data_IF_995411296032
#
_entry.id   IF_995411296032
#
_cell.length_a   1.000
_cell.length_b   1.000
_cell.length_c   1.000
_cell.angle_alpha   90.00
_cell.angle_beta   90.00
_cell.angle_gamma   90.00
#
_symmetry.space_group_name_H-M   'P 1'
#
loop_
_entity.id
_entity.type
_entity.pdbx_description
1 polymer ?
#
# COMPACT_ATOMS: atom_id res chain seq x y z
N UNK A 1 18.72 -6.16 -18.35
CA UNK A 1 16.90 -5.58 -17.83
C UNK A 1 16.95 -4.28 -17.83
N UNK A 2 18.18 -3.56 -16.38
CA UNK A 2 18.32 -2.43 -15.78
C UNK A 2 18.39 -1.11 -16.83
N UNK A 3 19.32 -0.99 -18.28
CA UNK A 3 19.02 -0.29 -18.72
C UNK A 3 17.88 0.22 -19.59
N UNK A 4 17.15 -0.46 -20.14
CA UNK A 4 16.17 -0.66 -20.78
C UNK A 4 15.38 0.07 -19.55
N UNK A 5 15.07 -0.27 -18.48
CA UNK A 5 14.20 0.13 -17.06
C UNK A 5 14.59 1.59 -16.97
N UNK A 6 15.84 1.49 -17.05
CA UNK A 6 16.71 3.24 -16.72
C UNK A 6 16.15 4.27 -17.71
N UNK A 7 16.15 4.03 -19.16
CA UNK A 7 15.64 4.99 -20.05
C UNK A 7 13.89 5.08 -20.38
N UNK A 8 13.35 4.11 -19.61
CA UNK A 8 12.15 4.10 -19.63
C UNK A 8 11.83 5.26 -18.73
N UNK A 9 12.08 4.96 -17.54
CA UNK A 9 11.83 5.33 -16.02
C UNK A 9 12.30 6.83 -16.51
N UNK A 10 13.19 7.59 -17.09
CA UNK A 10 14.28 8.77 -17.54
C UNK A 10 13.19 9.50 -18.38
N UNK A 11 12.28 8.59 -19.27
CA UNK A 11 11.47 9.55 -20.42
C UNK A 11 10.16 9.73 -19.76
N UNK A 12 9.87 8.52 -19.22
CA UNK A 12 8.63 8.78 -18.17
C UNK A 12 8.48 10.32 -17.32
N UNK A 13 9.54 10.41 -16.40
CA UNK A 13 9.76 11.33 -15.24
C UNK A 13 10.16 12.85 -15.57
N UNK A 14 10.80 12.81 -16.71
CA UNK A 14 11.14 13.86 -17.51
C UNK A 14 9.52 14.18 -18.64
N UNK A 15 8.82 13.59 -19.02
CA UNK A 15 7.52 13.69 -19.40
C UNK A 15 6.55 14.25 -18.66
N UNK A 16 6.44 13.35 -17.13
CA UNK A 16 5.93 13.83 -15.90
C UNK A 16 6.11 15.30 -15.77
N UNK A 17 7.59 15.93 -15.56
CA UNK A 17 7.89 17.19 -14.75
C UNK A 17 7.31 18.16 -16.30
N UNK A 18 7.89 18.32 -16.90
CA UNK A 18 6.69 18.88 -18.12
C UNK A 18 5.43 19.11 -18.82
N UNK A 19 4.89 17.94 -18.47
CA UNK A 19 3.41 17.78 -18.53
C UNK A 19 2.77 18.18 -17.35
N UNK A 20 3.05 17.75 -15.99
CA UNK A 20 2.07 17.73 -14.68
C UNK A 20 2.65 19.02 -13.81
N UNK A 21 1.51 20.25 -14.31
CA UNK A 21 2.21 21.22 -12.94
C UNK A 21 2.03 20.98 -11.25
N UNK A 22 3.37 21.33 -10.88
CA UNK A 22 3.18 21.14 -9.51
C UNK A 22 2.98 22.48 -8.88
N UNK A 23 2.14 21.86 -7.60
CA UNK A 23 1.48 22.84 -7.02
C UNK A 23 2.34 22.93 -5.40
N UNK A 24 3.32 23.79 -5.50
CA UNK A 24 3.80 24.02 -3.61
C UNK A 24 3.38 24.35 -2.38
N UNK A 25 2.78 23.39 -1.49
CA UNK A 25 2.03 23.08 -0.57
C UNK A 25 2.34 24.29 0.23
N UNK A 26 1.40 25.23 0.29
CA UNK A 26 1.80 26.61 1.41
C UNK A 26 1.30 25.69 2.87
N UNK A 27 2.60 26.09 3.95
CA UNK A 27 2.45 25.53 5.39
C UNK A 27 0.98 26.05 5.59
N UNK A 28 0.51 25.46 6.90
CA UNK A 28 -1.34 25.35 6.80
C UNK A 28 -1.56 26.86 7.23
N UNK A 29 -1.02 27.40 7.11
CA UNK A 29 -0.92 28.86 7.66
C UNK A 29 -1.88 30.15 6.12
N UNK A 30 -3.05 29.44 6.14
CA UNK A 30 -3.79 30.26 5.05
C UNK A 30 -4.92 29.42 4.09
N UNK A 31 -4.78 27.96 4.50
CA UNK A 31 -5.91 27.05 3.66
C UNK A 31 -7.23 27.30 3.59
N UNK A 32 -7.92 27.54 3.17
CA UNK A 32 -9.65 27.76 3.19
C UNK A 32 -10.10 27.05 3.53
N UNK A 33 -10.66 26.30 4.34
CA UNK A 33 -11.49 25.35 4.94
C UNK A 33 -12.36 24.34 3.67
N UNK A 34 -12.38 23.32 3.50
CA UNK A 34 -12.66 22.76 2.25
C UNK A 34 -14.36 23.30 1.78
N UNK A 35 -14.94 23.35 3.31
CA UNK A 35 -16.60 23.65 2.92
C UNK A 35 -16.60 25.32 2.73
N UNK A 36 -15.33 26.25 2.78
CA UNK A 36 -15.37 27.22 2.40
C UNK A 36 -15.40 27.93 0.65
N UNK A 37 -16.64 27.84 0.26
CA UNK A 37 -17.21 27.99 -1.62
C UNK A 37 -16.97 29.65 -1.50
N UNK A 38 -16.88 29.88 -2.43
CA UNK A 38 -17.03 31.94 -2.87
C UNK A 38 -18.40 32.47 -2.24
N UNK A 39 -18.86 32.03 -2.62
CA UNK A 39 -20.47 32.45 -1.72
C UNK A 39 -20.91 32.38 -0.25
N UNK A 40 -20.28 31.47 0.58
CA UNK A 40 -20.11 31.43 1.80
C UNK A 40 -19.11 32.69 2.49
N UNK A 41 -17.89 32.54 1.48
CA UNK A 41 -17.11 33.38 2.14
C UNK A 41 -17.81 34.63 1.81
N UNK A 42 -18.40 35.61 1.18
CA UNK A 42 -18.88 36.37 0.20
C UNK A 42 -20.41 36.73 1.46
N UNK A 43 -21.37 36.30 1.85
CA UNK A 43 -21.86 35.86 2.65
C UNK A 43 -21.08 36.36 4.13
N UNK A 44 -20.29 35.45 4.27
CA UNK A 44 -19.58 36.09 6.10
C UNK A 44 -18.98 37.12 5.90
N UNK A 45 -18.31 37.64 4.53
CA UNK A 45 -17.68 39.28 4.66
C UNK A 45 -19.22 40.11 4.96
N UNK A 46 -20.36 39.80 4.02
CA UNK A 46 -21.77 40.27 4.64
C UNK A 46 -21.98 40.56 6.32
N UNK A 47 -21.79 39.54 6.55
CA UNK A 47 -22.25 39.61 7.95
C UNK A 47 -21.31 39.96 8.93
N UNK A 48 -20.00 40.09 8.41
CA UNK A 48 -19.10 40.94 9.02
C UNK A 48 -18.95 42.60 9.16
N UNK A 49 -19.54 43.06 7.57
CA UNK A 49 -19.65 44.41 7.70
C UNK A 49 -20.80 44.86 8.46
N UNK A 50 -22.27 43.92 8.32
CA UNK A 50 -23.55 44.12 8.83
C UNK A 50 -23.04 44.45 10.63
N UNK A 51 -22.36 43.88 11.04
CA UNK A 51 -21.91 43.48 12.54
C UNK A 51 -21.20 45.21 13.15
N UNK A 52 -20.67 45.87 12.06
CA UNK A 52 -19.51 46.79 12.07
C UNK A 52 -20.64 47.77 12.08
N UNK A 53 -21.33 47.79 11.20
CA UNK A 53 -22.59 49.01 11.20
C UNK A 53 -23.52 48.71 11.85
N UNK A 54 -24.01 47.48 12.63
CA UNK A 54 -25.12 47.69 13.89
C UNK A 54 -23.96 48.39 15.25
N UNK A 55 -23.00 47.69 15.29
CA UNK A 55 -21.90 48.49 15.96
C UNK A 55 -21.92 50.04 16.41
N UNK A 56 -21.65 50.64 15.15
CA UNK A 56 -22.41 52.19 15.08
C UNK A 56 -23.71 52.78 15.12
N UNK A 57 -24.31 51.60 15.48
CA UNK A 57 -25.88 52.31 15.68
C UNK A 57 -26.61 52.53 14.20
N UNK A 58 -26.28 51.91 13.29
CA UNK A 58 -26.46 52.24 11.67
C UNK A 58 -27.00 51.12 10.96
N UNK A 59 -26.64 49.75 11.94
CA UNK A 59 -27.93 48.58 11.23
C UNK A 59 -29.12 48.68 12.53
N UNK A 60 -30.00 47.32 11.86
CA UNK A 60 -30.33 46.91 13.01
C UNK A 60 -30.23 45.37 13.56
N UNK A 61 -30.49 45.10 15.07
CA UNK A 61 -29.89 44.11 15.76
C UNK A 61 -30.92 42.75 14.82
N UNK A 62 -32.13 42.71 13.88
CA UNK A 62 -32.94 41.68 13.72
C UNK A 62 -32.42 41.58 12.12
N UNK A 63 -31.79 42.67 11.63
CA UNK A 63 -31.34 42.13 10.52
C UNK A 63 -29.78 41.73 10.51
N UNK A 64 -28.72 41.80 11.49
CA UNK A 64 -27.67 40.48 11.76
C UNK A 64 -27.66 40.06 12.43
N UNK A 65 -29.01 39.26 12.92
CA UNK A 65 -28.97 38.26 14.11
C UNK A 65 -30.13 37.07 12.17
N UNK A 66 -30.53 38.01 11.97
CA UNK A 66 -30.90 37.00 10.32
C UNK A 66 -29.75 36.54 9.05
N UNK A 67 -28.84 37.23 8.95
CA UNK A 67 -27.84 37.45 8.76
C UNK A 67 -26.59 36.30 9.14
N UNK A 68 -26.58 36.20 10.53
CA UNK A 68 -26.07 35.61 11.70
C UNK A 68 -26.84 34.03 11.14
N UNK A 69 -28.13 33.84 11.13
CA UNK A 69 -28.64 32.64 10.82
C UNK A 69 -28.82 32.14 10.09
N UNK A 70 -28.86 32.82 8.54
CA UNK A 70 -28.56 31.98 7.26
C UNK A 70 -27.19 31.98 7.36
N UNK A 71 -26.23 32.60 7.69
CA UNK A 71 -24.61 32.07 7.33
C UNK A 71 -24.67 30.94 8.24
N UNK A 72 -24.86 30.32 9.44
CA UNK A 72 -25.28 28.94 10.16
C UNK A 72 -25.59 28.24 9.39
N UNK A 73 -26.99 28.37 8.61
CA UNK A 73 -27.67 26.90 7.58
C UNK A 73 -26.79 27.05 6.70
N UNK A 74 -26.32 27.98 6.18
CA UNK A 74 -25.31 27.31 4.87
C UNK A 74 -23.77 27.00 5.42
N UNK A 75 -23.30 27.24 6.13
CA UNK A 75 -22.27 26.82 6.69
C UNK A 75 -22.50 25.46 6.95
N UNK A 76 -23.44 24.92 8.08
CA UNK A 76 -24.05 23.53 7.78
C UNK A 76 -24.18 22.62 6.63
N UNK A 77 -25.22 23.17 5.31
CA UNK A 77 -25.88 22.52 4.56
C UNK A 77 -23.97 22.31 3.60
N UNK A 78 -23.05 23.22 3.57
CA UNK A 78 -21.78 22.84 2.91
C UNK A 78 -21.24 22.06 3.80
N UNK A 79 -21.01 21.75 5.03
CA UNK A 79 -20.50 20.91 6.14
C UNK A 79 -20.92 19.66 5.34
N UNK A 80 -22.54 19.43 5.54
CA UNK A 80 -23.28 18.00 5.47
C UNK A 80 -22.90 17.73 3.98
N UNK A 81 -23.17 18.54 2.52
CA UNK A 81 -22.72 18.06 1.69
C UNK A 81 -21.35 17.91 1.37
N UNK A 82 -20.84 17.98 1.78
CA UNK A 82 -19.38 17.57 1.64
C UNK A 82 -19.10 15.89 2.52
N UNK A 83 -19.72 15.45 3.57
CA UNK A 83 -19.76 14.94 3.97
C UNK A 83 -20.75 13.89 3.21
N UNK A 84 -21.46 13.60 2.41
CA UNK A 84 -22.69 13.41 1.53
C UNK A 84 -21.54 13.09 0.07
N UNK A 85 -21.20 13.60 -0.08
CA UNK A 85 -19.83 13.30 -1.40
C UNK A 85 -18.80 12.97 -1.00
N UNK A 86 -18.45 13.13 0.28
CA UNK A 86 -17.16 11.84 0.43
C UNK A 86 -17.85 10.73 0.94
N UNK A 87 -18.89 9.92 1.44
CA UNK A 87 -19.56 9.11 1.80
C UNK A 87 -20.20 8.26 0.41
N UNK A 88 -20.43 9.33 -0.86
CA UNK A 88 -20.52 8.62 -1.80
C UNK A 88 -19.46 7.83 -2.75
N UNK A 89 -18.41 8.10 -2.44
CA UNK A 89 -16.98 8.45 -3.80
C UNK A 89 -16.29 7.23 -2.63
N UNK A 90 -16.24 6.89 -1.74
CA UNK A 90 -15.82 6.39 -0.17
C UNK A 90 -14.82 4.10 -0.77
N UNK A 91 -16.38 3.95 -1.68
CA UNK A 91 -16.14 2.85 -2.34
C UNK A 91 -14.53 3.23 -3.42
N UNK A 92 -14.61 4.34 -4.19
CA UNK A 92 -13.15 4.27 -5.39
C UNK A 92 -12.25 5.21 -4.66
N UNK A 93 -12.51 5.90 -3.34
CA UNK A 93 -11.68 6.97 -3.04
C UNK A 93 -11.59 6.86 -1.35
N UNK A 94 -11.27 5.67 -0.93
CA UNK A 94 -11.23 5.64 0.35
C UNK A 94 -10.11 6.21 1.21
N UNK A 95 -9.24 6.76 0.83
CA UNK A 95 -8.35 8.32 0.97
C UNK A 95 -8.79 9.24 1.60
N UNK A 96 -9.82 9.89 0.64
CA UNK A 96 -10.03 11.35 1.07
C UNK A 96 -11.22 11.20 1.81
N UNK A 97 -11.68 9.86 1.78
CA UNK A 97 -12.65 9.93 3.20
C UNK A 97 -11.72 9.96 5.03
N UNK A 98 -11.06 8.96 4.82
CA UNK A 98 -10.24 8.70 6.05
C UNK A 98 -8.85 9.86 6.38
N UNK A 99 -8.85 10.78 5.12
CA UNK A 99 -7.99 11.99 5.56
C UNK A 99 -9.61 12.92 6.24
N UNK A 100 -10.74 13.28 6.06
CA UNK A 100 -11.73 13.79 6.33
C UNK A 100 -11.83 13.44 7.77
N UNK A 101 -12.13 12.09 7.93
CA UNK A 101 -12.00 11.56 9.45
C UNK A 101 -11.10 11.82 10.38
N UNK A 102 -9.79 11.72 9.46
CA UNK A 102 -8.43 11.89 10.60
C UNK A 102 -8.03 13.63 10.72
N UNK A 103 -8.64 14.43 10.01
CA UNK A 103 -8.52 15.91 10.12
C UNK A 103 -9.48 16.15 10.90
N UNK A 104 -10.32 15.70 11.49
CA UNK A 104 -11.22 15.97 13.06
C UNK A 104 -11.03 14.72 13.67
N UNK A 105 -9.78 13.81 13.80
CA UNK A 105 -9.06 13.69 15.16
C UNK A 105 -8.52 14.71 15.28
N UNK A 106 -8.55 15.28 16.94
CA UNK A 106 -7.56 16.69 17.54
C UNK A 106 -6.07 16.13 17.74
N UNK A 107 -5.46 15.00 17.33
CA UNK A 107 -4.10 14.36 17.37
C UNK A 107 -3.53 13.89 16.51
N UNK A 108 -2.62 14.84 15.39
CA UNK A 108 -1.34 14.40 14.59
C UNK A 108 -0.38 13.94 15.47
N UNK A 109 -0.34 12.35 15.63
CA UNK A 109 0.74 11.88 16.89
C UNK A 109 1.57 11.91 15.70
N UNK A 110 2.97 12.73 15.65
CA UNK A 110 4.09 12.67 15.45
C UNK A 110 4.43 10.76 15.97
N UNK A 111 5.96 10.68 15.61
CA UNK A 111 6.29 9.14 15.73
C UNK A 111 6.80 9.95 17.14
N UNK A 112 6.07 8.50 18.55
CA UNK A 112 6.34 8.94 19.65
C UNK A 112 8.15 8.70 19.79
N UNK A 113 9.27 9.86 21.25
CA UNK A 113 10.33 9.18 21.06
C UNK A 113 10.49 7.73 21.47
N UNK A 114 11.33 7.30 20.64
CA UNK A 114 11.82 5.79 20.23
C UNK A 114 13.26 5.60 21.57
N UNK A 115 13.53 4.43 21.86
CA UNK A 115 14.93 4.15 22.71
C UNK A 115 15.82 3.49 21.61
N UNK A 116 17.00 3.85 22.15
CA UNK A 116 17.91 3.21 20.92
C UNK A 116 18.44 2.38 22.10
N UNK A 117 19.57 1.59 20.97
CA UNK A 117 20.07 0.04 21.74
C UNK A 117 21.06 0.22 22.68
N UNK A 118 21.27 1.42 23.46
CA UNK A 118 22.19 1.97 24.66
C UNK A 118 20.89 2.79 25.79
N UNK A 119 19.74 2.73 25.49
CA UNK A 119 18.88 2.84 26.48
C UNK A 119 18.26 4.46 26.31
N UNK A 120 18.74 4.89 25.52
CA UNK A 120 18.68 6.86 25.03
C UNK A 120 17.27 6.92 24.36
N UNK A 121 16.96 8.14 24.88
CA UNK A 121 15.73 8.41 23.99
C UNK A 121 16.18 9.45 22.70
N UNK A 122 15.50 9.27 22.08
CA UNK A 122 15.26 9.59 20.52
C UNK A 122 14.52 10.48 20.36
N UNK A 123 14.41 11.76 20.13
CA UNK A 123 13.53 12.60 19.64
C UNK A 123 13.05 12.95 18.00
N UNK A 124 14.66 13.43 17.85
CA UNK A 124 14.69 13.88 16.17
C UNK A 124 14.28 12.63 15.18
N UNK A 125 13.62 13.18 14.46
CA UNK A 125 13.33 12.24 13.10
C UNK A 125 14.14 11.43 12.59
N UNK A 126 15.46 12.09 12.31
CA UNK A 126 16.36 11.46 11.42
C UNK A 126 16.86 9.97 12.16
N UNK A 127 17.41 10.75 13.27
CA UNK A 127 17.91 9.39 14.63
C UNK A 127 16.86 8.46 14.68
N UNK A 128 15.13 8.88 14.88
CA UNK A 128 14.52 7.36 15.01
C UNK A 128 14.64 6.78 13.83
N UNK A 129 14.30 7.22 12.78
CA UNK A 129 14.43 6.68 11.43
C UNK A 129 15.82 5.56 11.50
N UNK A 130 16.97 5.91 11.75
CA UNK A 130 18.15 5.10 11.94
C UNK A 130 18.03 3.95 12.96
N UNK A 131 17.62 4.39 13.61
CA UNK A 131 16.98 3.29 14.85
C UNK A 131 16.25 2.47 14.93
N UNK A 132 15.14 2.53 14.14
CA UNK A 132 14.13 1.70 13.31
C UNK A 132 14.89 1.25 12.43
N UNK A 133 15.37 1.87 11.86
CA UNK A 133 16.25 0.97 9.86
C UNK A 133 17.34 0.11 10.52
N UNK A 134 17.88 0.04 11.56
CA UNK A 134 19.01 -0.64 12.53
C UNK A 134 18.18 -1.81 13.06
N UNK A 135 16.95 -1.54 13.66
CA UNK A 135 16.45 -2.81 14.23
C UNK A 135 15.24 -3.52 12.90
N UNK A 136 14.57 -3.21 11.78
CA UNK A 136 14.44 -3.99 11.23
C UNK A 136 15.69 -4.73 10.23
N UNK A 137 16.38 -4.05 9.91
CA UNK A 137 17.68 -4.79 9.00
C UNK A 137 18.19 -5.76 10.52
N UNK A 138 18.42 -5.74 11.74
CA UNK A 138 18.68 -6.93 12.41
C UNK A 138 17.64 -7.94 12.50
N UNK A 139 16.58 -7.66 12.61
CA UNK A 139 15.69 -8.78 12.19
C UNK A 139 15.63 -9.67 11.14
N UNK A 140 16.12 -8.95 10.10
CA UNK A 140 15.85 -9.83 9.06
C UNK A 140 17.57 -10.32 9.20
N UNK A 141 17.60 -12.14 8.98
CA UNK A 141 18.54 -13.08 9.23
C UNK A 141 19.60 -12.49 7.75
N UNK A 142 20.55 -12.75 8.07
CA UNK A 142 21.54 -12.63 7.28
C UNK A 142 21.77 -14.00 6.54
N UNK A 143 21.53 -14.73 7.49
CA UNK A 143 22.15 -16.57 7.14
C UNK A 143 20.74 -16.79 5.46
N UNK A 144 19.62 -16.13 5.60
CA UNK A 144 18.77 -16.60 4.67
C UNK A 144 19.26 -16.29 3.05
N UNK A 145 20.22 -15.66 2.84
CA UNK A 145 20.85 -15.26 1.31
C UNK A 145 21.38 -16.23 0.89
N UNK A 146 21.33 -16.40 -0.07
CA UNK A 146 21.99 -17.35 -1.22
C UNK A 146 23.22 -16.77 -0.93
N UNK A 147 24.33 -17.97 -0.58
CA UNK A 147 25.87 -17.59 -0.54
C UNK A 147 26.41 -17.15 -2.09
N UNK A 148 26.91 -15.48 -1.95
CA UNK A 148 27.25 -15.21 -3.63
C UNK A 148 28.41 -16.03 -3.93
N UNK A 149 27.99 -16.78 -4.86
CA UNK A 149 28.62 -18.00 -5.61
C UNK A 149 28.60 -19.27 -5.82
N UNK A 150 27.51 -19.66 -4.70
CA UNK A 150 26.70 -21.03 -4.88
C UNK A 150 25.90 -20.98 -6.07
N UNK A 151 26.03 -21.58 -7.51
CA UNK A 151 25.06 -21.95 -8.84
C UNK A 151 23.90 -22.55 -8.03
N UNK A 152 22.38 -22.02 -8.45
CA UNK A 152 21.04 -22.48 -8.26
C UNK A 152 21.56 -24.20 -8.06
N UNK A 153 20.40 -24.68 -7.03
CA UNK A 153 20.83 -26.31 -7.42
C UNK A 153 20.39 -26.31 -9.00
N UNK A 154 21.77 -27.33 -9.33
CA UNK A 154 21.68 -28.02 -10.90
C UNK A 154 20.35 -28.28 -11.24
N UNK A 155 19.68 -27.38 -12.06
CA UNK A 155 18.32 -27.64 -11.88
C UNK A 155 18.30 -29.21 -13.16
N UNK A 156 18.89 -30.32 -12.57
CA UNK A 156 18.91 -31.49 -13.50
C UNK A 156 17.55 -31.55 -14.57
N UNK A 157 17.83 -31.68 -16.02
CA UNK A 157 16.98 -31.18 -16.90
C UNK A 157 16.07 -32.38 -16.77
N UNK A 158 15.43 -32.37 -15.96
CA UNK A 158 14.01 -33.58 -15.79
C UNK A 158 13.27 -33.50 -17.77
N UNK A 159 13.51 -33.99 -18.56
CA UNK A 159 13.20 -34.84 -19.58
C UNK A 159 11.15 -34.70 -19.29
N UNK A 160 10.55 -33.44 -19.07
CA UNK A 160 9.07 -33.26 -19.20
C UNK A 160 8.94 -32.18 -20.28
N UNK A 161 8.11 -32.25 -20.98
CA UNK A 161 7.00 -31.63 -22.07
C UNK A 161 7.96 -29.83 -21.92
N UNK A 162 8.19 -29.31 -22.84
CA UNK A 162 9.23 -28.13 -23.28
C UNK A 162 8.33 -27.33 -22.65
N UNK A 163 8.89 -26.36 -20.90
CA UNK A 163 8.47 -25.49 -20.65
C UNK A 163 8.55 -24.06 -21.07
N UNK A 164 7.80 -23.54 -22.05
CA UNK A 164 7.61 -22.67 -22.64
C UNK A 164 7.96 -21.34 -22.50
N UNK A 165 8.61 -20.07 -22.20
CA UNK A 165 8.71 -19.24 -21.22
C UNK A 165 7.31 -18.45 -20.90
N UNK A 166 6.56 -18.22 -20.09
CA UNK A 166 5.24 -17.13 -20.25
C UNK A 166 5.62 -16.06 -21.34
N UNK A 167 4.80 -16.07 -21.97
CA UNK A 167 5.06 -14.39 -22.95
C UNK A 167 4.43 -13.30 -22.00
N UNK A 168 4.41 -12.67 -21.75
CA UNK A 168 4.10 -11.53 -21.58
C UNK A 168 3.55 -10.91 -22.62
N UNK A 169 2.11 -10.81 -22.32
CA UNK A 169 1.11 -10.05 -23.64
C UNK A 169 1.26 -8.73 -23.06
N UNK A 170 1.22 -7.90 -24.17
CA UNK A 170 1.10 -6.40 -24.05
C UNK A 170 -0.21 -5.93 -23.55
N UNK A 171 -0.98 -6.39 -23.91
CA UNK A 171 -2.55 -6.39 -23.36
C UNK A 171 -2.86 -6.69 -22.28
N UNK A 172 -1.91 -8.00 -21.30
CA UNK A 172 -2.17 -8.30 -20.03
C UNK A 172 -1.73 -6.86 -19.03
N UNK A 173 -0.81 -6.18 -19.83
CA UNK A 173 -0.03 -5.21 -18.90
C UNK A 173 -0.76 -3.89 -18.96
N UNK A 174 -1.47 -4.11 -20.29
CA UNK A 174 -2.61 -2.54 -20.64
C UNK A 174 -3.48 -2.59 -19.99
N UNK A 175 -4.02 -4.03 -19.23
CA UNK A 175 -5.16 -4.45 -18.14
C UNK A 175 -4.72 -3.87 -16.92
N UNK A 176 -3.66 -4.21 -16.67
CA UNK A 176 -3.33 -4.05 -15.41
C UNK A 176 -2.86 -2.16 -14.73
N UNK A 177 -2.42 -1.86 -16.23
CA UNK A 177 -1.88 -0.54 -16.22
C UNK A 177 -3.65 0.26 -15.89
N UNK A 178 -4.65 -0.35 -16.89
CA UNK A 178 -5.90 0.86 -16.65
C UNK A 178 -7.01 0.05 -15.40
N UNK A 179 -6.25 -1.15 -14.17
CA UNK A 179 -7.21 -1.14 -13.47
C UNK A 179 -6.10 -0.45 -12.07
N UNK A 180 -5.18 0.04 -12.40
CA UNK A 180 -4.41 0.53 -11.32
C UNK A 180 -5.50 1.53 -10.31
N UNK A 181 -4.93 1.39 -8.82
CA UNK A 181 -5.52 2.49 -8.04
C UNK A 181 -4.86 3.89 -7.94
N UNK A 182 -5.27 4.76 -8.70
CA UNK A 182 -4.91 5.67 -8.52
C UNK A 182 -4.67 6.89 -6.83
N UNK A 183 -5.17 6.56 -6.66
CA UNK A 183 -4.87 6.92 -5.09
C UNK A 183 -3.96 6.46 -3.88
N UNK A 184 -3.26 4.95 -4.51
CA UNK A 184 -1.96 4.46 -3.66
C UNK A 184 -1.00 5.49 -3.71
N UNK A 185 0.24 5.67 -3.34
CA UNK A 185 1.42 6.31 -3.35
C UNK A 185 2.19 5.84 -4.34
N UNK A 186 3.21 6.44 -4.89
CA UNK A 186 4.43 6.42 -5.59
C UNK A 186 5.55 5.70 -4.96
N UNK A 187 6.74 4.89 -5.49
CA UNK A 187 7.55 4.13 -4.69
C UNK A 187 8.48 5.07 -5.00
N UNK A 188 10.17 4.17 -4.76
CA UNK A 188 11.20 4.81 -4.89
C UNK A 188 11.11 5.10 -6.49
N UNK A 189 10.50 4.44 -7.35
CA UNK A 189 11.00 5.17 -8.51
C UNK A 189 10.31 6.52 -8.92
N UNK A 190 9.49 7.48 -8.43
CA UNK A 190 9.08 8.39 -8.01
C UNK A 190 7.35 8.45 -9.40
N UNK A 191 7.57 7.38 -10.06
CA UNK A 191 6.62 7.23 -10.76
C UNK A 191 5.06 7.17 -10.33
N UNK A 192 3.94 8.29 -10.36
CA UNK A 192 2.95 8.37 -10.27
C UNK A 192 1.68 7.21 -10.62
N UNK A 193 0.99 6.50 -9.57
CA UNK A 193 -0.01 5.36 -10.58
C UNK A 193 -0.83 5.58 -11.41
N UNK A 194 -1.01 7.20 -10.88
CA UNK A 194 -1.81 8.08 -11.50
C UNK A 194 -1.32 7.83 -13.37
N UNK A 195 -0.11 8.27 -13.44
CA UNK A 195 0.56 8.43 -15.15
C UNK A 195 0.66 7.20 -15.41
N UNK A 196 0.56 6.42 -14.67
CA UNK A 196 0.58 4.79 -15.69
C UNK A 196 -0.48 4.38 -16.01
N UNK A 197 -1.20 4.77 -15.13
CA UNK A 197 -2.91 4.67 -15.65
C UNK A 197 -3.70 5.08 -17.06
N UNK A 198 -3.07 6.53 -16.89
CA UNK A 198 -3.37 8.01 -17.93
C UNK A 198 -3.11 7.24 -19.36
N UNK A 199 -1.40 7.37 -18.94
CA UNK A 199 -0.93 6.51 -20.05
C UNK A 199 -0.73 5.20 -20.31
N UNK A 200 -1.62 4.50 -19.87
CA UNK A 200 -1.59 2.72 -20.03
C UNK A 200 -1.40 2.41 -21.20
N UNK A 201 -1.97 3.13 -22.40
CA UNK A 201 -1.75 2.69 -23.78
C UNK A 201 -0.23 2.72 -24.75
N UNK A 202 0.38 3.71 -24.00
CA UNK A 202 1.84 3.95 -24.65
C UNK A 202 2.90 3.82 -23.88
N UNK A 203 2.19 3.39 -22.71
CA UNK A 203 3.67 1.99 -21.54
C UNK A 203 3.29 0.70 -21.23
N UNK A 204 2.46 0.64 -22.08
CA UNK A 204 1.97 -1.28 -22.06
C UNK A 204 3.08 -1.71 -22.95
N UNK A 205 3.62 -1.28 -23.92
CA UNK A 205 4.18 -2.17 -25.30
C UNK A 205 5.88 -2.35 -24.31
N UNK A 206 6.61 -0.87 -23.94
CA UNK A 206 8.06 -0.83 -23.42
C UNK A 206 8.11 -1.71 -22.10
N UNK A 207 6.96 -1.33 -21.20
CA UNK A 207 6.44 -2.40 -20.04
C UNK A 207 6.74 -3.88 -20.26
N UNK A 208 5.85 -4.40 -21.50
CA UNK A 208 6.16 -5.75 -21.97
C UNK A 208 6.89 -6.58 -22.23
N UNK A 209 8.05 -5.21 -22.81
CA UNK A 209 9.47 -5.96 -23.66
C UNK A 209 10.77 -6.08 -21.75
N UNK A 210 10.13 -4.87 -21.43
CA UNK A 210 11.43 -5.11 -19.99
C UNK A 210 10.67 -6.32 -18.89
N UNK A 211 9.70 -6.37 -18.78
CA UNK A 211 9.38 -7.48 -18.33
C UNK A 211 9.55 -9.05 -18.30
N UNK A 212 9.15 -8.90 -19.77
CA UNK A 212 9.32 -10.24 -20.80
C UNK A 212 11.30 -10.48 -20.27
N UNK A 213 11.98 -9.96 -20.61
CA UNK A 213 13.10 -9.64 -20.59
C UNK A 213 13.95 -9.87 -19.11
N UNK A 214 13.12 -9.06 -17.95
CA UNK A 214 13.30 -9.54 -16.56
C UNK A 214 12.81 -10.77 -15.80
N UNK A 215 11.66 -11.36 -16.67
CA UNK A 215 11.44 -12.71 -16.84
C UNK A 215 12.23 -14.09 -16.92
N UNK A 216 12.56 -13.65 -18.43
CA UNK A 216 14.04 -14.54 -18.83
C UNK A 216 15.29 -14.76 -18.33
N UNK A 217 15.90 -13.16 -17.72
CA UNK A 217 17.15 -12.94 -17.28
C UNK A 217 17.22 -13.33 -15.98
N UNK A 218 15.86 -13.44 -14.95
CA UNK A 218 16.11 -13.29 -13.42
C UNK A 218 16.47 -12.11 -12.81
N UNK A 219 17.31 -11.09 -13.91
CA UNK A 219 17.01 -9.67 -13.37
C UNK A 219 15.95 -8.65 -13.05
N UNK A 220 16.01 -7.69 -12.10
CA UNK A 220 15.12 -6.86 -11.72
C UNK A 220 15.90 -5.58 -11.89
N UNK A 221 15.10 -4.68 -12.15
CA UNK A 221 15.69 -3.36 -11.86
C UNK A 221 16.37 -2.69 -10.20
N UNK A 222 16.84 -2.15 -10.11
CA UNK A 222 17.16 -1.72 -8.52
C UNK A 222 16.41 -0.74 -8.42
N UNK A 223 15.95 -0.12 -8.90
CA UNK A 223 14.53 0.73 -7.76
C UNK A 223 13.12 -0.66 -7.93
N UNK A 224 13.22 -1.91 -8.14
CA UNK A 224 12.10 -3.21 -7.93
C UNK A 224 12.84 -3.17 -6.47
N UNK A 225 13.81 -3.63 -6.39
CA UNK A 225 14.84 -3.82 -5.09
C UNK A 225 14.70 -2.89 -3.78
N UNK A 226 14.06 -1.42 -4.26
CA UNK A 226 14.23 -0.43 -3.03
C UNK A 226 12.84 -0.38 -2.89
N UNK A 227 12.60 0.02 -1.52
CA UNK A 227 11.14 0.09 -0.73
C UNK A 227 11.37 1.61 -0.06
N UNK A 228 10.66 2.42 -0.05
CA UNK A 228 10.59 3.21 1.09
C UNK A 228 9.38 2.67 2.22
N UNK A 229 10.48 2.94 3.21
CA UNK A 229 9.35 1.55 4.76
C UNK A 229 9.04 2.83 5.99
N UNK A 230 7.72 2.48 5.60
CA UNK A 230 7.12 3.34 6.77
C UNK A 230 6.83 2.06 7.79
N UNK A 231 7.02 3.06 9.01
CA UNK A 231 7.18 2.34 10.30
C UNK A 231 5.90 2.13 11.15
N UNK A 232 4.48 0.98 11.33
CA UNK A 232 3.41 1.24 11.64
C UNK A 232 3.55 0.52 12.87
N UNK A 233 2.93 1.60 14.33
CA UNK A 233 2.95 0.56 15.63
C UNK A 233 1.60 0.07 15.10
N UNK A 234 2.52 -1.15 16.17
CA UNK A 234 1.53 -2.53 16.27
C UNK A 234 0.63 -2.73 18.02
N UNK A 235 1.57 -2.69 19.13
CA UNK A 235 1.24 -2.87 20.14
C UNK A 235 2.46 -2.25 20.71
N UNK A 236 2.01 -2.46 22.60
CA UNK A 236 3.11 -2.49 23.28
C UNK A 236 3.41 -0.83 23.42
N UNK A 237 5.19 -0.69 24.21
CA UNK A 237 5.20 0.68 24.43
C UNK A 237 5.58 1.13 23.35
N UNK A 238 5.22 2.26 22.74
CA UNK A 238 5.47 3.19 21.89
C UNK A 238 7.27 3.58 21.49
N UNK A 239 7.75 3.59 22.97
CA UNK A 239 9.07 3.93 22.39
C UNK A 239 10.10 2.94 22.23
N UNK A 240 9.40 1.09 22.16
CA UNK A 240 10.32 0.20 21.98
C UNK A 240 10.35 -0.20 20.00
N UNK A 241 10.99 -0.06 19.43
CA UNK A 241 11.11 -0.51 18.28
C UNK A 241 10.30 -1.48 17.67
N UNK A 242 10.86 -2.54 18.43
CA UNK A 242 10.12 -3.86 18.28
C UNK A 242 8.57 -4.03 17.92
N UNK A 243 7.67 -3.08 18.77
CA UNK A 243 6.75 -2.70 18.48
C UNK A 243 5.69 -2.23 17.58
N UNK A 244 6.96 -1.83 16.11
CA UNK A 244 6.38 -1.24 14.73
C UNK A 244 6.79 -2.49 13.79
N UNK A 245 5.75 -2.10 13.03
CA UNK A 245 6.36 -2.90 11.57
C UNK A 245 6.44 -2.14 10.62
N UNK A 246 7.48 -2.76 9.50
CA UNK A 246 7.83 -2.11 8.65
C UNK A 246 6.84 -2.45 7.38
N UNK A 247 6.29 -1.36 6.94
CA UNK A 247 5.70 -1.39 5.61
C UNK A 247 6.25 -0.87 4.60
N UNK A 248 6.91 -1.82 3.83
CA UNK A 248 7.27 -1.49 2.38
C UNK A 248 6.46 -1.08 1.18
N UNK A 249 6.95 0.12 0.55
CA UNK A 249 6.10 0.87 -0.05
C UNK A 249 7.42 0.74 -1.47
N UNK A 250 6.99 -0.03 -2.23
CA UNK A 250 7.85 -0.63 -3.58
C UNK A 250 7.43 -0.03 -4.57
N UNK A 251 7.78 -0.27 -6.09
CA UNK A 251 7.97 0.03 -7.25
C UNK A 251 6.79 -0.27 -7.51
N UNK A 252 5.83 0.82 -8.51
CA UNK A 252 4.61 0.34 -8.50
C UNK A 252 4.77 -0.46 -10.16
N UNK A 253 5.33 -0.75 -10.81
CA UNK A 253 5.92 -1.36 -11.87
C UNK A 253 6.47 -2.95 -11.51
N UNK A 254 7.02 -2.84 -10.19
CA UNK A 254 7.73 -3.91 -9.78
C UNK A 254 6.78 -4.86 -9.70
N UNK A 255 5.69 -3.61 -8.67
CA UNK A 255 4.51 -4.96 -8.60
C UNK A 255 3.62 -5.31 -9.60
N UNK A 256 3.56 -4.83 -10.79
CA UNK A 256 2.74 -5.27 -11.95
C UNK A 256 3.41 -6.71 -12.29
N UNK A 257 4.77 -6.71 -12.35
CA UNK A 257 5.82 -7.96 -12.50
C UNK A 257 5.37 -8.94 -11.29
N UNK A 258 5.28 -8.81 -10.36
CA UNK A 258 4.98 -9.73 -9.30
C UNK A 258 3.84 -9.99 -9.71
N UNK A 259 2.75 -9.58 -9.84
CA UNK A 259 1.52 -10.33 -10.65
C UNK A 259 1.69 -11.54 -11.52
N UNK A 260 2.16 -11.12 -12.05
CA UNK A 260 2.80 -12.40 -13.15
C UNK A 260 2.85 -13.70 -12.39
N UNK A 261 4.18 -13.36 -11.68
CA UNK A 261 5.07 -14.53 -11.07
C UNK A 261 3.78 -15.36 -10.38
N UNK A 262 2.79 -14.38 -9.44
CA UNK A 262 1.81 -14.77 -8.78
C UNK A 262 0.99 -15.39 -9.38
N UNK A 263 0.87 -15.30 -10.33
CA UNK A 263 -0.39 -16.04 -11.16
C UNK A 263 0.03 -17.06 -11.57
N UNK A 264 1.81 -16.89 -12.05
CA UNK A 264 2.19 -18.48 -12.11
C UNK A 264 2.51 -19.48 -11.17
N UNK A 265 2.54 -18.85 -10.16
CA UNK A 265 2.43 -19.20 -8.93
C UNK A 265 1.47 -19.97 -7.89
N UNK A 266 0.16 -19.05 -8.47
CA UNK A 266 -1.17 -19.55 -7.83
C UNK A 266 -1.50 -20.82 -8.38
N UNK A 267 -1.39 -20.90 -10.09
CA UNK A 267 -2.00 -21.64 -11.03
C UNK A 267 -1.13 -23.04 -10.49
N UNK A 268 0.27 -22.87 -10.68
CA UNK A 268 1.28 -23.56 -10.16
C UNK A 268 0.41 -24.97 -8.75
N UNK A 269 0.63 -24.21 -8.14
CA UNK A 269 0.35 -24.73 -6.35
C UNK A 269 -1.23 -25.31 -6.58
N UNK A 270 -2.41 -24.61 -7.26
CA UNK A 270 -3.51 -25.25 -7.75
C UNK A 270 -3.48 -26.72 -8.38
N UNK A 271 -2.62 -26.39 -9.17
CA UNK A 271 -2.62 -27.66 -10.69
C UNK A 271 -2.33 -28.51 -9.95
N UNK A 272 -1.40 -28.91 -8.82
CA UNK A 272 -0.27 -29.55 -7.98
C UNK A 272 -1.16 -29.89 -6.84
N UNK A 273 -2.08 -29.21 -6.40
CA UNK A 273 -2.60 -29.72 -4.92
C UNK A 273 -2.39 -29.45 -3.80
N UNK A 274 -1.09 -28.10 -3.63
CA UNK A 274 -0.02 -28.13 -3.11
C UNK A 274 -0.73 -27.12 -1.75
N UNK A 275 -1.60 -27.10 -2.51
CA UNK A 275 -2.62 -26.52 -0.48
C UNK A 275 -3.91 -27.12 -0.33
N UNK A 276 -3.70 -27.60 0.85
CA UNK A 276 -4.85 -28.33 1.76
C UNK A 276 -6.41 -27.38 1.48
N UNK A 277 -7.39 -27.97 1.25
CA UNK A 277 -8.53 -27.22 1.38
C UNK A 277 -9.04 -26.43 3.12
N UNK A 278 -8.19 -26.57 4.18
CA UNK A 278 -8.26 -25.91 5.19
C UNK A 278 -7.34 -24.64 5.35
N UNK A 279 -7.00 -24.23 4.18
CA UNK A 279 -5.81 -22.75 4.30
C UNK A 279 -7.18 -21.64 4.13
N UNK A 280 -7.01 -21.16 4.95
CA UNK A 280 -7.95 -20.05 4.76
C UNK A 280 -7.42 -18.47 4.10
N UNK A 281 -6.09 -18.47 4.98
CA UNK A 281 -5.17 -17.16 4.58
C UNK A 281 -4.66 -16.99 3.43
N UNK A 282 -4.55 -16.07 2.39
CA UNK A 282 -4.07 -15.56 1.31
C UNK A 282 -5.19 -16.43 -0.22
N UNK A 283 -6.14 -17.17 0.25
CA UNK A 283 -6.83 -17.61 -0.73
C UNK A 283 -7.71 -17.50 -1.47
N UNK A 284 -7.97 -17.14 -2.89
CA UNK A 284 -9.17 -16.10 -3.33
C UNK A 284 -10.64 -17.51 -2.53
N UNK A 285 -11.17 -16.06 -2.48
CA UNK A 285 -12.94 -16.82 -2.36
C UNK A 285 -13.01 -17.20 -0.81
N UNK A 286 -11.63 -16.75 0.08
CA UNK A 286 -11.80 -17.32 1.69
C UNK A 286 -11.42 -15.68 2.40
N UNK A 287 -12.00 -16.07 3.62
CA UNK A 287 -11.15 -14.92 4.51
C UNK A 287 -11.63 -15.79 5.74
N UNK A 288 -11.07 -14.83 7.17
CA UNK A 288 -11.32 -14.50 8.42
C UNK A 288 -12.70 -15.68 8.94
N UNK A 289 -13.62 -14.90 8.09
CA UNK A 289 -14.99 -15.40 8.96
C UNK A 289 -15.20 -16.90 8.33
N UNK A 290 -14.49 -17.37 7.10
CA UNK A 290 -15.05 -18.29 6.43
C UNK A 290 -14.85 -19.56 7.00
N UNK A 291 -13.04 -19.31 7.61
CA UNK A 291 -12.10 -19.81 8.52
C UNK A 291 -13.06 -20.22 9.88
N UNK A 292 -13.35 -19.26 10.51
CA UNK A 292 -14.13 -19.11 12.16
C UNK A 292 -15.61 -20.32 11.79
N UNK A 293 -16.02 -20.02 10.61
CA UNK A 293 -17.24 -20.93 10.36
C UNK A 293 -16.60 -22.62 10.22
N UNK A 294 -15.92 -22.55 9.20
CA UNK A 294 -15.63 -24.08 9.25
C UNK A 294 -15.21 -24.62 10.23
N UNK A 295 -14.04 -23.68 11.47
CA UNK A 295 -13.64 -24.25 13.02
C UNK A 295 -15.09 -24.58 13.48
N UNK A 296 -15.62 -23.55 13.76
CA UNK A 296 -16.85 -24.02 14.27
C UNK A 296 -17.79 -25.15 14.10
N UNK A 297 -18.03 -25.26 12.94
CA UNK A 297 -18.89 -26.29 12.96
C UNK A 297 -17.94 -27.60 12.84
N UNK A 298 -16.78 -28.03 12.68
CA UNK A 298 -16.75 -28.88 13.46
C UNK A 298 -16.63 -29.20 15.07
N UNK A 299 -16.31 -28.00 15.73
CA UNK A 299 -16.57 -27.92 17.53
C UNK A 299 -17.61 -28.30 17.18
N UNK A 300 -18.96 -27.47 16.87
CA UNK A 300 -20.49 -28.05 17.48
C UNK A 300 -20.51 -29.21 17.30
N UNK A 301 -19.90 -29.89 15.95
CA UNK A 301 -20.93 -31.02 15.67
C UNK A 301 -19.66 -32.09 16.69
N UNK A 302 -18.67 -32.10 17.12
CA UNK A 302 -18.16 -33.03 18.23
C UNK A 302 -18.85 -32.61 19.77
N UNK A 303 -18.99 -31.70 19.88
CA UNK A 303 -19.64 -31.11 21.23
C UNK A 303 -21.16 -32.00 20.99
N UNK A 304 -21.98 -31.60 19.98
CA UNK A 304 -23.56 -32.09 19.88
C UNK A 304 -23.00 -33.61 20.09
N UNK A 305 -22.29 -34.39 19.66
CA UNK A 305 -21.41 -36.09 19.92
C UNK A 305 -20.99 -36.27 21.44
N UNK A 306 -21.04 -35.54 22.52
CA UNK A 306 -21.20 -35.66 23.49
C UNK A 306 -19.05 -35.72 23.98
N UNK A 307 -18.54 -35.50 22.69
CA UNK A 307 -16.81 -35.37 22.68
C UNK A 307 -16.06 -34.21 23.06
N UNK A 308 -15.27 -34.56 23.97
CA UNK A 308 -14.43 -33.72 24.40
C UNK A 308 -13.75 -32.94 22.90
N UNK A 309 -13.12 -31.18 23.19
CA UNK A 309 -12.57 -30.94 22.38
C UNK A 309 -11.77 -29.88 22.84
N UNK A 310 -10.67 -30.09 22.45
CA UNK A 310 -9.34 -29.42 23.08
C UNK A 310 -8.63 -28.76 21.38
N UNK A 311 -7.90 -27.59 21.79
CA UNK A 311 -7.93 -26.52 21.10
C UNK A 311 -6.57 -25.95 20.63
N UNK A 312 -5.26 -25.82 20.13
CA UNK A 312 -4.06 -25.51 20.13
C UNK A 312 -3.95 -24.69 18.98
N UNK A 313 -3.42 -23.55 19.61
CA UNK A 313 -3.67 -22.44 18.80
C UNK A 313 -1.78 -22.09 18.28
N UNK A 314 -1.33 -22.26 17.19
CA UNK A 314 0.30 -22.05 16.78
C UNK A 314 0.27 -20.51 15.87
N UNK A 315 1.50 -20.09 16.73
CA UNK A 315 1.70 -18.59 15.49
C UNK A 315 3.30 -19.17 15.69
N UNK A 316 3.39 -18.48 14.10
CA UNK A 316 4.85 -18.35 13.70
C UNK A 316 5.69 -16.63 14.28
N UNK A 317 6.89 -16.44 14.82
CA UNK A 317 7.53 -14.99 15.27
C UNK A 317 8.03 -14.78 13.85
N UNK A 318 7.14 -13.61 13.60
CA UNK A 318 7.62 -13.55 12.03
C UNK A 318 7.96 -13.74 11.20
N UNK A 319 7.06 -14.71 10.64
CA UNK A 319 7.37 -15.62 9.77
C UNK A 319 7.78 -15.09 8.11
N UNK A 320 7.35 -13.82 7.81
CA UNK A 320 7.93 -13.37 6.75
C UNK A 320 9.67 -12.89 6.63
N UNK A 321 10.41 -12.72 7.96
CA UNK A 321 11.16 -12.10 8.24
C UNK A 321 12.65 -12.93 8.49
N UNK A 322 11.79 -14.88 8.70
CA UNK A 322 12.61 -15.55 9.36
C UNK A 322 12.59 -16.56 8.64
N UNK A 323 11.84 -16.55 6.82
CA UNK A 323 11.49 -17.81 6.21
C UNK A 323 13.39 -17.64 5.27
N UNK A 324 13.69 -18.74 5.02
CA UNK A 324 15.16 -18.62 4.30
C UNK A 324 14.94 -18.99 3.15
N UNK A 325 15.64 -18.49 1.97
CA UNK A 325 15.16 -18.11 0.66
C UNK A 325 15.79 -19.43 0.07
N UNK A 326 17.22 -20.15 0.46
CA UNK A 326 17.37 -21.57 -0.03
C UNK A 326 16.16 -22.69 -0.03
N UNK A 327 15.98 -22.70 0.96
CA UNK A 327 15.10 -24.16 1.34
C UNK A 327 13.85 -23.54 1.08
N UNK A 328 13.62 -22.85 0.56
CA UNK A 328 11.60 -22.44 0.07
C UNK A 328 12.42 -22.42 -1.13
N UNK A 329 13.36 -22.06 -2.52
CA UNK A 329 13.35 -22.12 -3.64
C UNK A 329 13.86 -23.45 -3.83
N UNK A 330 14.58 -24.54 -2.84
CA UNK A 330 14.63 -25.98 -2.84
C UNK A 330 13.24 -26.52 -2.95
N UNK A 331 12.65 -26.38 -2.03
CA UNK A 331 10.64 -26.88 -1.98
C UNK A 331 10.09 -26.34 -3.02
N UNK A 332 10.32 -25.11 -3.80
CA UNK A 332 9.58 -24.87 -4.83
C UNK A 332 10.04 -25.82 -6.30
N UNK A 333 11.19 -25.70 -6.52
CA UNK A 333 11.81 -26.88 -7.36
C UNK A 333 11.40 -28.23 -7.52
N UNK A 334 11.52 -29.06 -5.97
CA UNK A 334 11.23 -30.29 -5.20
C UNK A 334 9.54 -30.51 -6.07
N UNK A 335 8.57 -29.12 -5.76
CA UNK A 335 7.62 -29.27 -6.41
C UNK A 335 6.96 -28.94 -7.78
N UNK A 336 8.53 -29.30 -8.61
CA UNK A 336 8.17 -29.16 -9.97
C UNK A 336 7.77 -27.39 -10.82
N UNK A 337 8.29 -26.23 -10.03
CA UNK A 337 7.88 -24.87 -10.32
C UNK A 337 8.64 -24.83 -11.62
N UNK A 338 8.55 -24.04 -12.82
CA UNK A 338 9.40 -23.55 -13.78
C UNK A 338 10.78 -23.03 -13.37
N UNK A 339 11.88 -23.23 -14.21
CA UNK A 339 13.51 -22.87 -13.84
C UNK A 339 13.78 -21.34 -14.14
N UNK A 340 12.23 -20.49 -14.90
CA UNK A 340 12.03 -19.37 -15.22
C UNK A 340 11.84 -18.50 -14.06
N UNK A 341 10.94 -19.00 -13.13
CA UNK A 341 9.96 -18.47 -12.38
C UNK A 341 10.69 -18.70 -10.75
N UNK A 342 11.55 -19.93 -10.94
CA UNK A 342 12.49 -20.25 -9.98
C UNK A 342 13.71 -18.91 -9.87
N UNK A 343 14.37 -18.71 -11.10
CA UNK A 343 15.49 -17.90 -11.13
C UNK A 343 14.70 -16.12 -10.73
N UNK A 344 13.77 -15.93 -11.40
CA UNK A 344 13.33 -14.60 -11.25
C UNK A 344 13.16 -14.16 -9.65
#
# INVERSE_FOLDING_TARGET
VQEGWTIFKKEVLKTQEQAVPVCHKKNGWGRRPAWLNRELLLGLRKKRRVYHLWKKGQATQEGYRDLVRSCREDIRKAKAQIQCNLTAVVKDNKKSFYKYINDKKRAKENLHPLLDAQGNIVTEDEEKAEVLNAFFASVCNRQTGYPQGTQPPELEDRDGEQDEPLIIQEEAVNDLLCHLDTHKSMGPDGIHPRVLRELAEELAKPLSIIYQQSWLTGEVPDDWRLANVTPIYKKGWKEDPGNYRPVSLTSVPGKITERFVLRVLTRHVRDNQGIRPSQHGFMKGRSRLTNLISFYDQVTRLVDEGKAVDVVYLDFSKAFDAISHSILLEKLAAHGLDRWTLRW
#
